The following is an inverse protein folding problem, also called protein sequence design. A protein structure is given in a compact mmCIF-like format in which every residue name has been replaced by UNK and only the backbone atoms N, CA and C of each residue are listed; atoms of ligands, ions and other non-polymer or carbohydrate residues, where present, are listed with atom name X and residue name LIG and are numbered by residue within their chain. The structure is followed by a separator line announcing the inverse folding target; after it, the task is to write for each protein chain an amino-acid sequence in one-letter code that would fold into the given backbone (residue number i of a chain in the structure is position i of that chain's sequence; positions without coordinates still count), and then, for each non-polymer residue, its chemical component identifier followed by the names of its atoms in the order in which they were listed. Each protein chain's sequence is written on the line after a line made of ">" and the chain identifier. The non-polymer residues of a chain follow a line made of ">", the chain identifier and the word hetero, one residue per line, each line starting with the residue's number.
data_IF_826359990096
#
_entry.id   IF_826359990096
#
_cell.length_a   1.000
_cell.length_b   1.000
_cell.length_c   1.000
_cell.angle_alpha   90.00
_cell.angle_beta   90.00
_cell.angle_gamma   90.00
#
_symmetry.space_group_name_H-M   'P 1'
#
loop_
_entity.id
_entity.type
_entity.pdbx_description
1 polymer ?
#
# COMPACT_ATOMS: atom_id res chain seq x y z
N UNK A 1 36.22 25.82 42.65
CA UNK A 1 35.43 26.00 40.97
C UNK A 1 34.23 24.53 40.97
N UNK A 2 33.32 24.29 40.72
CA UNK A 2 32.36 23.59 40.72
C UNK A 2 31.73 23.42 39.12
N UNK A 3 31.92 22.81 38.64
CA UNK A 3 31.56 22.51 37.05
C UNK A 3 30.92 21.68 36.98
N UNK A 4 29.40 22.05 36.70
CA UNK A 4 28.29 21.53 36.81
C UNK A 4 27.86 20.84 35.18
N UNK A 5 28.78 19.60 34.93
CA UNK A 5 28.17 18.79 33.86
C UNK A 5 26.77 18.36 33.78
N UNK A 6 25.94 19.54 32.77
CA UNK A 6 24.08 19.26 32.49
C UNK A 6 24.22 18.06 31.07
N UNK A 7 23.88 16.91 31.69
CA UNK A 7 23.69 15.90 30.33
C UNK A 7 22.25 16.16 30.25
N UNK A 8 21.45 16.68 29.26
CA UNK A 8 20.69 16.55 28.75
C UNK A 8 20.38 15.00 27.86
N UNK A 9 19.96 14.27 28.53
CA UNK A 9 19.11 13.05 28.06
C UNK A 9 17.34 13.72 27.71
N UNK A 10 18.02 14.02 26.63
CA UNK A 10 16.95 13.62 25.45
C UNK A 10 16.06 12.57 25.12
N UNK A 11 15.37 12.20 26.08
CA UNK A 11 14.46 11.10 26.18
C UNK A 11 13.23 11.28 25.19
N UNK A 12 13.77 10.69 24.21
CA UNK A 12 12.29 10.42 22.99
C UNK A 12 12.07 8.81 22.92
N UNK A 13 11.19 9.33 24.15
CA UNK A 13 9.70 8.32 24.68
C UNK A 13 8.75 8.22 22.96
N UNK A 14 9.28 8.17 22.08
CA UNK A 14 8.31 8.10 20.57
C UNK A 14 7.67 6.49 20.89
N UNK A 15 6.90 6.37 21.95
CA UNK A 15 6.10 5.01 21.32
C UNK A 15 5.06 4.67 19.85
N UNK A 16 5.99 4.77 18.82
CA UNK A 16 5.46 4.49 17.47
C UNK A 16 4.65 3.38 17.75
N UNK A 17 3.12 3.73 17.52
CA UNK A 17 2.11 2.52 16.92
C UNK A 17 2.91 1.42 15.92
N UNK A 18 3.36 0.40 16.48
CA UNK A 18 3.45 -0.34 15.46
C UNK A 18 3.11 -0.38 14.51
N UNK A 19 3.28 -0.13 13.19
CA UNK A 19 2.14 -0.13 12.22
C UNK A 19 2.32 -1.50 11.16
N UNK A 20 1.35 -2.18 10.90
CA UNK A 20 1.60 -3.52 10.20
C UNK A 20 2.08 -3.58 9.35
N UNK A 21 1.85 -2.49 8.16
CA UNK A 21 2.81 -1.72 7.29
C UNK A 21 2.33 -0.53 6.29
N UNK A 22 3.07 -0.37 5.36
CA UNK A 22 3.32 0.92 4.62
C UNK A 22 3.65 1.14 2.90
N UNK A 23 2.78 1.76 2.54
CA UNK A 23 3.07 2.23 1.50
C UNK A 23 4.18 3.18 0.60
N UNK A 24 5.01 3.02 0.18
CA UNK A 24 6.12 4.08 -0.26
C UNK A 24 5.69 4.12 -1.87
N UNK A 25 5.63 5.43 -1.93
CA UNK A 25 5.92 5.52 -3.76
C UNK A 25 7.07 4.95 -4.18
N UNK A 26 7.86 4.85 -5.18
CA UNK A 26 9.27 4.27 -5.70
C UNK A 26 9.01 4.45 -7.40
N UNK A 27 9.77 5.32 -7.96
CA UNK A 27 9.72 5.97 -9.95
C UNK A 27 7.90 5.98 -10.20
N UNK A 28 7.69 4.83 -10.64
CA UNK A 28 6.27 5.27 -11.22
C UNK A 28 5.53 4.15 -10.54
N UNK A 29 6.27 3.52 -9.77
CA UNK A 29 5.43 1.97 -8.79
C UNK A 29 5.21 2.20 -7.62
N UNK A 30 5.10 1.45 -6.86
CA UNK A 30 5.28 1.65 -4.97
C UNK A 30 5.30 0.55 -4.12
N UNK A 31 6.28 0.27 -3.14
CA UNK A 31 6.83 -0.76 -2.68
C UNK A 31 5.23 -0.77 -1.45
N UNK A 32 4.98 -1.88 -0.94
CA UNK A 32 4.26 -2.44 0.31
C UNK A 32 4.19 -2.94 1.41
N UNK A 33 4.62 -2.78 1.75
CA UNK A 33 5.26 -3.32 3.38
C UNK A 33 4.01 -3.69 4.38
N UNK A 34 4.10 -4.90 4.78
CA UNK A 34 3.38 -5.72 5.57
C UNK A 34 3.34 -6.57 6.61
N UNK A 35 3.97 -6.61 7.68
CA UNK A 35 4.53 -7.60 8.43
C UNK A 35 5.50 -8.75 8.38
N UNK A 36 6.35 -7.81 7.82
CA UNK A 36 7.61 -8.40 7.17
C UNK A 36 7.89 -9.16 5.55
N UNK A 37 6.66 -9.05 4.85
CA UNK A 37 6.35 -9.17 3.61
C UNK A 37 6.88 -7.92 2.93
N UNK A 38 6.95 -7.81 1.71
CA UNK A 38 7.71 -6.60 0.85
C UNK A 38 6.91 -7.23 -0.64
N UNK A 39 6.36 -6.13 -0.88
CA UNK A 39 5.54 -6.34 -2.56
C UNK A 39 6.01 -5.23 -3.32
N UNK A 40 6.77 -5.24 -4.10
CA UNK A 40 7.16 -4.42 -5.32
C UNK A 40 5.59 -4.22 -6.39
N UNK A 41 5.19 -3.07 -6.66
CA UNK A 41 4.74 -2.84 -7.61
C UNK A 41 5.33 -2.07 -8.93
N UNK A 42 4.55 -2.65 -10.26
CA UNK A 42 4.86 -1.94 -11.65
C UNK A 42 6.49 -1.26 -11.69
N UNK A 43 7.56 -1.82 -11.27
CA UNK A 43 9.05 -2.26 -11.60
C UNK A 43 9.34 -1.52 -10.34
N UNK A 44 9.21 -0.69 -9.47
CA UNK A 44 9.23 -0.36 -7.82
C UNK A 44 10.81 -1.28 -7.54
N UNK A 45 11.26 -0.09 -7.80
CA UNK A 45 12.77 -0.90 -7.22
C UNK A 45 13.22 -0.81 -5.60
N UNK A 46 13.84 -1.69 -5.39
CA UNK A 46 14.01 -2.24 -3.67
C UNK A 46 15.78 -2.30 -3.82
N UNK A 47 15.56 -1.63 -2.39
CA UNK A 47 17.62 -2.07 -2.16
C UNK A 47 17.18 -3.55 -0.91
N UNK A 48 16.01 -4.21 -0.96
CA UNK A 48 16.23 -5.41 -0.34
C UNK A 48 15.19 -6.14 -1.20
N UNK A 49 15.55 -7.49 -0.96
CA UNK A 49 14.93 -8.51 -1.51
C UNK A 49 13.27 -8.55 -1.29
N UNK A 50 12.38 -8.14 -2.25
CA UNK A 50 11.48 -8.64 -2.89
C UNK A 50 10.65 -9.41 -2.44
N UNK A 51 9.55 -10.06 -1.57
CA UNK A 51 8.80 -11.39 -1.64
C UNK A 51 8.29 -11.56 -2.76
N UNK A 52 7.37 -10.32 -3.40
CA UNK A 52 6.60 -10.30 -4.79
C UNK A 52 6.90 -9.38 -5.32
N UNK A 53 6.86 -9.18 -6.65
CA UNK A 53 6.75 -8.66 -7.61
C UNK A 53 5.18 -8.58 -8.22
N UNK A 54 4.19 -7.13 -8.34
CA UNK A 54 3.16 -7.45 -9.27
C UNK A 54 3.38 -6.39 -10.39
N UNK A 55 2.95 -7.07 -11.35
CA UNK A 55 2.52 -6.02 -12.22
C UNK A 55 0.81 -5.29 -12.42
N UNK A 56 0.41 -4.20 -12.39
CA UNK A 56 -1.02 -3.98 -12.54
C UNK A 56 -1.61 -4.33 -13.83
N UNK A 57 -2.99 -4.91 -13.87
CA UNK A 57 -3.29 -5.77 -14.44
C UNK A 57 -2.92 -6.70 -15.63
N UNK A 58 -1.71 -7.56 -14.80
CA UNK A 58 -1.31 -8.54 -15.06
C UNK A 58 -2.12 -9.81 -15.10
N UNK A 59 -2.88 -9.44 -14.27
CA UNK A 59 -4.05 -10.49 -14.08
C UNK A 59 -5.43 -10.63 -14.58
N UNK A 60 -6.02 -12.04 -15.71
CA UNK A 60 -7.04 -12.09 -16.35
C UNK A 60 -8.30 -12.03 -15.43
N UNK A 61 -8.96 -11.30 -15.67
CA UNK A 61 -9.93 -10.40 -15.07
C UNK A 61 -10.77 -11.41 -14.04
N UNK A 62 -10.75 -11.44 -12.70
CA UNK A 62 -11.87 -12.38 -11.88
C UNK A 62 -11.30 -13.73 -11.37
N UNK A 63 -9.51 -13.60 -12.13
CA UNK A 63 -8.43 -14.97 -11.36
C UNK A 63 -7.99 -13.93 -9.97
N UNK A 64 -7.72 -15.28 -9.25
CA UNK A 64 -6.74 -14.82 -7.45
C UNK A 64 -5.83 -15.74 -7.80
N UNK A 65 -4.54 -14.94 -7.11
CA UNK A 65 -3.86 -15.99 -6.42
C UNK A 65 -3.50 -15.63 -5.06
N UNK A 66 -2.72 -16.34 -4.21
CA UNK A 66 -2.76 -16.24 -2.76
C UNK A 66 -1.26 -16.40 -2.88
N UNK A 67 -0.11 -15.31 -2.23
CA UNK A 67 1.40 -15.50 -1.63
C UNK A 67 1.01 -15.51 -0.28
N UNK A 68 1.89 -16.17 0.11
CA UNK A 68 2.26 -16.51 1.66
C UNK A 68 3.77 -16.44 2.33
N UNK A 69 3.68 -16.39 3.29
CA UNK A 69 5.28 -15.93 4.00
C UNK A 69 4.96 -16.30 5.51
N UNK A 70 5.55 -17.40 6.16
CA UNK A 70 5.35 -17.56 7.39
C UNK A 70 3.54 -17.41 8.13
N UNK A 71 3.37 -16.76 8.35
CA UNK A 71 1.68 -16.65 9.00
C UNK A 71 1.10 -15.65 8.18
N UNK A 72 1.80 -15.29 7.19
CA UNK A 72 1.46 -13.88 6.48
C UNK A 72 0.50 -14.39 5.47
N UNK A 73 -0.21 -13.47 4.95
CA UNK A 73 -1.07 -13.83 3.65
C UNK A 73 -1.41 -12.88 2.94
N UNK A 74 -1.12 -12.29 1.66
CA UNK A 74 -1.97 -11.73 0.51
C UNK A 74 -2.51 -12.41 -0.42
N UNK A 75 -3.84 -12.20 -0.71
CA UNK A 75 -4.61 -12.72 -1.58
C UNK A 75 -4.56 -11.17 -2.69
N UNK A 76 -4.39 -11.91 -3.76
CA UNK A 76 -4.39 -10.50 -5.21
C UNK A 76 -5.37 -11.00 -6.44
N UNK A 77 -6.14 -10.45 -6.04
CA UNK A 77 -7.93 -10.71 -7.26
C UNK A 77 -7.46 -9.56 -8.46
N UNK A 78 -7.66 -9.87 -9.66
CA UNK A 78 -8.02 -8.96 -10.73
C UNK A 78 -9.43 -8.50 -10.16
N UNK A 79 -9.87 -7.33 -10.34
CA UNK A 79 -11.20 -6.77 -10.36
C UNK A 79 -11.33 -6.11 -11.42
N UNK A 80 -12.66 -5.51 -12.48
CA UNK A 80 -12.60 -4.34 -13.21
C UNK A 80 -11.83 -3.24 -12.84
N UNK A 81 -11.25 -2.90 -14.06
CA UNK A 81 -10.42 -1.70 -13.54
C UNK A 81 -11.25 -0.39 -13.85
N UNK A 82 -11.09 0.85 -14.11
CA UNK A 82 -11.31 1.77 -15.41
C UNK A 82 -11.01 1.47 -16.23
N UNK A 83 -11.68 1.41 -16.92
CA UNK A 83 -11.29 0.97 -18.84
C UNK A 83 -11.24 -0.47 -18.94
N UNK A 84 -10.48 -1.19 -19.85
CA UNK A 84 -10.29 -2.23 -20.50
C UNK A 84 -8.79 -2.60 -19.33
N UNK A 85 -8.58 -2.17 -18.58
CA UNK A 85 -7.40 -2.92 -17.60
C UNK A 85 -7.81 -3.31 -16.19
N UNK A 86 -7.28 -4.29 -15.85
CA UNK A 86 -8.03 -4.50 -14.65
C UNK A 86 -7.62 -4.24 -13.74
N UNK A 87 -8.15 -4.11 -12.82
CA UNK A 87 -7.68 -3.68 -10.67
C UNK A 87 -7.11 -4.82 -10.67
N UNK A 88 -6.26 -4.44 -9.62
CA UNK A 88 -5.37 -5.88 -8.55
C UNK A 88 -6.13 -4.71 -7.12
N UNK A 89 -7.25 -6.34 -6.50
CA UNK A 89 -7.26 -5.89 -4.85
C UNK A 89 -6.12 -6.79 -4.58
N UNK A 90 -5.74 -6.04 -3.32
CA UNK A 90 -4.62 -7.00 -2.40
C UNK A 90 -5.35 -6.72 -1.18
N UNK A 91 -5.92 -8.59 -0.83
CA UNK A 91 -6.32 -8.60 0.74
C UNK A 91 -5.54 -9.43 1.28
N UNK A 92 -4.94 -8.95 2.67
CA UNK A 92 -3.98 -9.06 3.42
C UNK A 92 -5.04 -9.85 4.64
N UNK A 93 -6.22 -10.71 4.61
CA UNK A 93 -6.81 -11.54 5.10
C UNK A 93 -8.03 -10.56 6.27
N UNK A 94 -8.04 -10.98 7.49
CA UNK A 94 -9.08 -11.13 8.38
C UNK A 94 -8.13 -9.99 9.24
N UNK A 95 -9.37 -8.70 9.71
CA UNK A 95 -8.81 -7.43 9.73
C UNK A 95 -7.91 -6.94 9.04
N UNK A 96 -6.87 -7.78 8.26
CA UNK A 96 -6.27 -7.03 7.30
C UNK A 96 -6.94 -5.83 6.39
N UNK A 97 -5.42 -5.11 6.19
CA UNK A 97 -5.70 -3.86 4.68
C UNK A 97 -6.14 -4.40 3.90
N UNK A 98 -7.22 -3.79 2.62
CA UNK A 98 -7.09 -3.75 1.57
C UNK A 98 -7.06 -2.71 0.60
N UNK A 99 -6.06 -2.83 -0.21
CA UNK A 99 -5.31 -2.24 -0.86
C UNK A 99 -6.09 -2.30 -2.71
N UNK A 100 -6.72 -1.36 -2.91
CA UNK A 100 -6.86 -1.46 -4.65
C UNK A 100 -6.08 -0.65 -5.66
N UNK A 101 -5.61 -1.05 -6.29
CA UNK A 101 -4.44 -0.63 -7.64
C UNK A 101 -5.28 -1.22 -8.91
N UNK A 102 -5.78 0.41 -9.33
CA UNK A 102 -6.39 0.45 -10.47
C UNK A 102 -5.11 0.26 -11.85
N UNK A 103 -5.30 -0.68 -12.50
CA UNK A 103 -4.58 -0.87 -14.00
C UNK A 103 -4.12 0.20 -14.73
N UNK A 104 -5.08 1.32 -15.13
CA UNK A 104 -5.32 2.21 -15.93
C UNK A 104 -5.38 3.44 -15.20
N UNK A 105 -4.51 4.14 -16.17
CA UNK A 105 -4.69 5.78 -15.73
C UNK A 105 -5.95 6.43 -15.21
N UNK A 106 -5.96 7.45 -14.32
CA UNK A 106 -7.36 8.11 -13.78
C UNK A 106 -6.95 9.35 -13.51
N UNK A 107 -7.80 9.99 -13.53
CA UNK A 107 -8.12 11.34 -13.24
C UNK A 107 -8.37 11.81 -12.14
N UNK A 108 -7.90 13.20 -11.25
CA UNK A 108 -8.04 12.83 -10.05
C UNK A 108 -9.84 13.28 -10.10
N UNK A 109 -10.44 13.76 -10.66
CA UNK A 109 -11.96 14.13 -10.51
C UNK A 109 -12.72 12.53 -10.27
N UNK A 110 -12.28 11.63 -10.80
CA UNK A 110 -12.80 10.15 -10.42
C UNK A 110 -12.74 9.19 -9.47
N UNK A 111 -11.56 10.03 -8.44
CA UNK A 111 -11.17 9.38 -7.54
C UNK A 111 -12.11 8.97 -6.60
N UNK A 112 -13.57 10.41 -6.39
CA UNK A 112 -14.07 9.87 -5.48
C UNK A 112 -15.11 8.12 -5.84
N UNK A 113 -14.92 8.31 -7.25
CA UNK A 113 -15.71 7.03 -7.92
C UNK A 113 -14.93 5.07 -7.20
N UNK A 114 -13.79 5.45 -6.77
CA UNK A 114 -12.73 4.38 -6.23
C UNK A 114 -13.35 3.87 -5.31
N UNK A 115 -14.53 4.48 -4.28
CA UNK A 115 -15.30 4.05 -2.83
C UNK A 115 -15.84 3.21 -3.54
N UNK A 116 -16.84 3.92 -5.04
CA UNK A 116 -17.70 3.12 -5.20
C UNK A 116 -18.08 1.51 -5.72
N UNK A 117 -16.84 1.72 -6.44
CA UNK A 117 -16.09 0.42 -7.58
C UNK A 117 -15.93 -0.40 -6.74
N UNK A 118 -15.22 -0.39 -5.42
CA UNK A 118 -14.09 -1.18 -4.96
C UNK A 118 -14.57 -1.12 -3.43
N UNK A 119 -15.90 -1.27 -3.15
CA UNK A 119 -16.56 -1.63 -1.78
C UNK A 119 -15.16 -2.42 -0.82
N UNK A 120 -15.02 -1.70 0.56
CA UNK A 120 -13.89 -2.23 1.20
C UNK A 120 -12.70 -2.31 1.38
N UNK A 121 -12.38 -1.41 -0.03
CA UNK A 121 -10.96 -0.93 -0.10
C UNK A 121 -10.53 0.18 1.00
N UNK A 122 -9.30 -0.13 1.92
CA UNK A 122 -8.96 0.91 2.36
C UNK A 122 -8.15 1.76 2.12
N UNK A 123 -7.25 1.69 0.94
CA UNK A 123 -6.56 2.25 0.26
C UNK A 123 -6.37 2.01 -1.34
N UNK A 124 -6.57 3.23 -1.85
CA UNK A 124 -6.15 3.23 -3.58
C UNK A 124 -4.97 3.82 -3.98
N UNK A 125 -4.34 3.20 -4.97
CA UNK A 125 -2.75 3.41 -5.57
C UNK A 125 -3.16 3.55 -6.53
N UNK A 126 -4.05 5.12 -6.92
CA UNK A 126 -4.10 4.88 -8.69
C UNK A 126 -3.22 5.47 -9.56
N UNK A 127 -3.08 5.54 -10.86
CA UNK A 127 -2.04 5.87 -11.89
C UNK A 127 -2.70 7.50 -11.83
N UNK A 128 -1.74 8.76 -11.69
CA UNK A 128 -2.30 9.98 -12.59
C UNK A 128 -0.94 10.49 -12.87
N UNK A 129 -0.78 10.39 -14.30
CA UNK A 129 -0.01 10.94 -14.94
C UNK A 129 1.02 9.74 -15.04
N UNK A 130 1.24 9.14 -14.80
CA UNK A 130 2.04 7.98 -14.85
C UNK A 130 2.36 7.79 -13.43
N UNK A 131 2.71 8.12 -12.42
CA UNK A 131 2.79 8.13 -10.86
C UNK A 131 1.54 7.63 -10.12
N UNK A 132 2.09 7.09 -9.47
CA UNK A 132 1.03 6.46 -7.86
C UNK A 132 1.08 7.33 -7.13
N UNK A 133 -0.05 7.45 -7.11
CA UNK A 133 -0.77 8.44 -5.68
C UNK A 133 -1.13 7.65 -4.36
N UNK A 134 -1.36 7.91 -3.10
CA UNK A 134 -1.79 6.96 -2.37
C UNK A 134 -3.38 8.09 -1.94
N UNK A 135 -4.36 7.55 -2.11
CA UNK A 135 -5.60 7.27 -1.50
C UNK A 135 -5.90 6.89 -0.17
N UNK A 136 -6.16 7.25 0.66
CA UNK A 136 -7.41 7.19 1.95
C UNK A 136 -8.66 7.36 1.69
N UNK A 137 -9.55 6.85 1.65
CA UNK A 137 -11.12 7.71 0.98
C UNK A 137 -10.36 8.42 -0.17
N UNK A 138 -11.23 9.59 0.17
CA UNK A 138 -10.84 10.25 -1.23
C UNK A 138 -9.44 11.36 -0.91
N UNK A 139 -8.71 11.28 0.40
CA UNK A 139 -7.79 11.72 0.72
C UNK A 139 -6.77 11.40 -0.42
N UNK A 140 -6.02 12.41 -0.53
CA UNK A 140 -4.16 12.38 -0.93
C UNK A 140 -3.70 12.12 0.53
N UNK A 141 -2.64 11.01 0.28
CA UNK A 141 -1.64 11.12 1.14
C UNK A 141 -0.50 10.81 0.87
N UNK A 142 0.60 11.62 2.10
CA UNK A 142 2.18 11.52 1.90
C UNK A 142 2.70 10.15 1.35
N UNK A 143 4.05 9.51 1.15
CA UNK A 143 4.47 8.39 0.52
C UNK A 143 6.06 9.36 2.09
N UNK A 144 6.19 8.28 2.70
CA UNK A 144 5.43 6.45 2.92
C UNK A 144 4.17 6.95 4.28
N UNK A 145 3.05 6.51 3.23
CA UNK A 145 1.86 5.90 4.12
C UNK A 145 1.88 5.03 5.07
N UNK A 146 1.54 4.82 6.24
CA UNK A 146 1.47 4.02 7.26
C UNK A 146 0.34 3.90 7.54
N UNK A 147 -0.02 2.25 7.48
CA UNK A 147 -1.66 1.79 8.17
C UNK A 147 -0.68 0.78 8.98
N UNK A 148 -2.17 0.31 10.20
CA UNK A 148 -2.60 -0.98 10.67
C UNK A 148 -3.54 -1.42 10.53
N UNK A 149 -3.66 -3.27 11.32
CA UNK A 149 -5.18 -3.70 10.89
C UNK A 149 -6.20 -2.76 11.20
N UNK A 150 -7.44 -2.63 10.68
CA UNK A 150 -8.60 -2.72 10.67
C UNK A 150 -9.18 -3.46 11.83
N UNK A 151 -9.79 -3.03 12.58
CA UNK A 151 -11.61 -3.62 13.40
C UNK A 151 -11.94 -3.80 12.21
N UNK A 152 -12.92 -4.80 11.57
CA UNK A 152 -13.73 -4.74 10.83
C UNK A 152 -15.18 -5.24 11.21
#
# INVERSE_FOLDING_TARGET
>A
MRMILIILLCWCASGAAAHDGSVTLAGDGALIRYRGMLLALDGAVAEQTVDLRLSSGSLPLWQSISWRKGRQRVRITALPGPGDTPALLLDFGDNGYRIVIPGAGMAREDYPLLAQRYPGADLALPLENGQRVILHGEQLQTSPYRFSNIRR
#
